data_IF_764261686543
#
_entry.id   IF_764261686543
#
_cell.length_a   1.000
_cell.length_b   1.000
_cell.length_c   1.000
_cell.angle_alpha   90.00
_cell.angle_beta   90.00
_cell.angle_gamma   90.00
#
_symmetry.space_group_name_H-M   'P 1'
#
loop_
_entity.id
_entity.type
_entity.pdbx_description
1 polymer ?
#
# COMPACT_ATOMS: atom_id res chain seq x y z
N UNK A 1 4.23 -24.51 -9.16
CA UNK A 1 4.09 -25.49 -9.81
C UNK A 1 2.51 -25.47 -8.96
N UNK A 2 1.58 -25.75 -9.82
CA UNK A 2 -0.13 -25.80 -9.11
C UNK A 2 0.00 -26.49 -8.75
N UNK A 3 -0.94 -25.43 -7.36
CA UNK A 3 -1.51 -26.70 -6.78
C UNK A 3 -2.41 -28.19 -6.90
N UNK A 4 -2.46 -28.82 -6.21
CA UNK A 4 -2.92 -30.59 -6.41
C UNK A 4 -4.16 -30.39 -6.97
N UNK A 5 -5.17 -29.08 -7.01
CA UNK A 5 -6.12 -29.29 -7.50
C UNK A 5 -5.99 -27.78 -8.82
N UNK A 6 -4.89 -28.23 -8.85
CA UNK A 6 -4.63 -26.66 -10.15
C UNK A 6 -4.92 -25.23 -9.77
N UNK A 7 -4.74 -25.18 -8.49
CA UNK A 7 -5.27 -23.12 -8.15
C UNK A 7 -3.62 -22.77 -8.37
N UNK A 8 -3.66 -21.05 -8.53
CA UNK A 8 -2.41 -20.84 -8.58
C UNK A 8 -2.16 -19.79 -6.89
N UNK A 9 -0.82 -19.77 -6.48
CA UNK A 9 -0.96 -18.83 -5.29
C UNK A 9 -0.35 -17.70 -6.17
N UNK A 10 -1.00 -16.89 -5.42
CA UNK A 10 -0.63 -15.49 -6.33
C UNK A 10 -0.39 -14.86 -4.70
N UNK A 11 1.41 -13.92 -4.35
CA UNK A 11 1.10 -13.22 -3.26
C UNK A 11 1.09 -11.54 -3.75
N UNK A 12 0.57 -10.92 -3.39
CA UNK A 12 0.34 -9.00 -3.39
C UNK A 12 0.58 -8.36 -2.59
N UNK A 13 2.16 -8.95 -1.60
CA UNK A 13 2.36 -7.56 -0.90
C UNK A 13 3.76 -7.83 -1.09
N UNK A 14 4.46 -8.06 -2.22
CA UNK A 14 6.03 -8.29 -2.79
C UNK A 14 7.38 -7.41 -2.82
N UNK A 15 7.67 -7.12 -1.64
CA UNK A 15 8.27 -5.86 -2.45
C UNK A 15 10.10 -5.94 -2.84
N UNK A 16 10.14 -4.90 -3.47
CA UNK A 16 11.22 -4.76 -4.42
C UNK A 16 11.99 -3.56 -4.41
N UNK A 17 13.54 -3.31 -4.84
CA UNK A 17 14.26 -1.73 -3.98
C UNK A 17 14.44 -1.71 -5.60
N UNK A 18 14.21 -0.75 -6.09
CA UNK A 18 14.94 0.39 -7.23
C UNK A 18 16.11 0.56 -7.16
N UNK A 19 17.57 0.67 -7.50
CA UNK A 19 18.68 1.05 -7.29
C UNK A 19 18.35 3.08 -7.53
N UNK A 20 17.28 3.76 -8.45
CA UNK A 20 17.88 4.78 -8.91
C UNK A 20 16.70 5.92 -7.47
N UNK A 21 15.94 4.93 -7.04
CA UNK A 21 15.18 5.56 -5.38
C UNK A 21 16.33 4.98 -4.06
N UNK A 22 16.77 4.19 -4.11
CA UNK A 22 17.63 3.40 -2.63
C UNK A 22 17.68 4.36 -2.15
N UNK A 23 18.83 5.25 -2.80
CA UNK A 23 19.54 6.10 -1.83
C UNK A 23 18.82 6.84 -0.89
N UNK A 24 17.66 7.22 -1.63
CA UNK A 24 16.55 8.04 -1.06
C UNK A 24 15.81 7.24 0.51
N UNK A 25 15.89 6.24 0.05
CA UNK A 25 14.53 5.16 0.84
C UNK A 25 15.32 4.28 2.11
N UNK A 26 16.98 4.09 1.88
CA UNK A 26 17.53 2.86 2.17
C UNK A 26 17.17 3.39 3.98
N UNK A 27 16.63 4.31 4.60
CA UNK A 27 16.68 4.51 5.84
C UNK A 27 15.76 4.39 6.15
N UNK A 28 14.59 3.33 5.41
CA UNK A 28 13.23 3.34 6.45
C UNK A 28 12.44 2.58 5.73
N UNK A 29 13.11 1.12 4.92
CA UNK A 29 12.60 0.04 4.36
C UNK A 29 13.32 -0.80 5.58
N UNK A 30 14.25 -0.91 6.49
CA UNK A 30 14.47 -1.73 7.75
C UNK A 30 15.36 -3.05 6.85
N UNK A 31 15.46 -4.15 7.77
CA UNK A 31 15.88 -5.25 7.52
C UNK A 31 17.58 -5.08 7.42
N UNK A 32 18.27 -5.74 7.42
CA UNK A 32 19.95 -6.20 7.67
C UNK A 32 20.20 -6.79 6.26
N UNK A 33 21.60 -6.54 6.08
CA UNK A 33 22.34 -7.03 4.41
C UNK A 33 21.62 -7.77 3.70
N UNK A 34 21.05 -8.57 4.36
CA UNK A 34 20.42 -10.14 3.74
C UNK A 34 19.81 -9.38 2.72
N UNK A 35 18.37 -8.72 4.03
CA UNK A 35 16.97 -8.59 3.66
C UNK A 35 17.08 -7.47 2.53
N UNK A 36 18.29 -6.83 2.52
CA UNK A 36 18.83 -5.46 1.20
C UNK A 36 19.23 -6.32 0.12
N UNK A 37 19.87 -7.48 -0.15
CA UNK A 37 20.54 -8.24 -1.34
C UNK A 37 19.28 -8.51 -1.35
N UNK A 38 17.90 -9.15 -1.20
CA UNK A 38 17.08 -9.70 -1.75
C UNK A 38 16.17 -9.03 -2.16
N UNK A 39 15.84 -7.80 -1.39
CA UNK A 39 14.93 -6.81 -2.12
C UNK A 39 15.58 -6.38 -3.73
N UNK A 40 17.12 -6.15 -3.99
CA UNK A 40 17.64 -5.40 -4.97
C UNK A 40 17.52 -6.80 -6.43
N UNK A 41 17.37 -8.32 -5.57
CA UNK A 41 17.64 -9.05 -6.57
C UNK A 41 16.00 -9.44 -7.05
N UNK A 42 15.46 -9.00 -8.41
CA UNK A 42 14.08 -9.69 -8.62
C UNK A 42 14.50 -10.94 -9.75
N UNK A 43 16.21 -11.19 -10.06
CA UNK A 43 16.14 -12.22 -10.97
C UNK A 43 16.34 -14.05 -10.26
N UNK A 44 17.34 -14.85 -10.73
CA UNK A 44 16.91 -16.17 -10.39
C UNK A 44 17.06 -16.34 -8.47
N UNK A 45 17.49 -15.29 -7.73
CA UNK A 45 17.47 -15.48 -6.52
C UNK A 45 15.62 -15.44 -5.55
N UNK A 46 14.93 -14.53 -6.42
CA UNK A 46 13.06 -14.70 -5.89
C UNK A 46 12.70 -15.72 -7.10
N UNK A 47 12.95 -15.83 -8.03
CA UNK A 47 12.93 -16.57 -8.45
C UNK A 47 12.95 -18.03 -7.81
N UNK A 48 13.79 -18.61 -7.43
CA UNK A 48 14.24 -19.20 -6.38
C UNK A 48 13.48 -19.87 -5.12
N UNK A 49 13.48 -18.35 -4.78
CA UNK A 49 12.71 -18.40 -3.51
C UNK A 49 10.98 -18.78 -3.66
N UNK A 50 10.52 -17.94 -4.94
CA UNK A 50 9.25 -18.33 -4.95
C UNK A 50 9.19 -19.81 -5.46
N UNK A 51 9.94 -21.06 -6.25
CA UNK A 51 9.69 -22.49 -6.37
C UNK A 51 9.60 -22.62 -5.01
N UNK A 52 10.86 -22.68 -4.11
CA UNK A 52 10.45 -22.97 -3.13
C UNK A 52 9.80 -23.10 -2.07
N UNK A 53 9.25 -21.54 -2.06
CA UNK A 53 7.61 -21.49 -1.28
C UNK A 53 6.34 -21.66 -2.07
N UNK A 54 7.02 -22.35 -3.43
CA UNK A 54 5.17 -22.92 -4.28
C UNK A 54 4.16 -21.53 -4.14
N UNK A 55 5.13 -20.78 -4.44
CA UNK A 55 4.55 -19.47 -5.44
C UNK A 55 4.65 -19.15 -6.50
N UNK A 56 3.20 -19.25 -7.46
CA UNK A 56 3.18 -19.47 -8.75
C UNK A 56 3.26 -17.88 -9.62
N UNK A 57 2.59 -17.06 -8.33
CA UNK A 57 2.98 -15.38 -8.80
C UNK A 57 3.28 -14.19 -7.76
N UNK A 58 4.18 -13.54 -8.15
CA UNK A 58 4.21 -12.19 -7.17
C UNK A 58 4.00 -10.98 -7.85
N UNK A 59 2.97 -10.66 -7.30
CA UNK A 59 2.42 -8.56 -7.61
C UNK A 59 3.62 -7.54 -6.98
N UNK A 60 4.41 -7.73 -7.33
CA UNK A 60 5.85 -7.20 -6.99
C UNK A 60 5.16 -5.54 -6.91
N UNK A 61 5.75 -4.68 -5.97
CA UNK A 61 5.49 -3.29 -5.35
C UNK A 61 6.87 -2.72 -4.98
N UNK A 62 7.21 -1.46 -4.68
CA UNK A 62 8.65 -0.62 -4.67
C UNK A 62 8.25 -0.84 -3.02
N UNK A 63 9.66 -0.93 -2.69
CA UNK A 63 9.58 -1.13 -0.83
C UNK A 63 8.92 0.59 -0.13
N UNK A 64 8.68 0.41 0.87
CA UNK A 64 7.97 2.01 1.31
C UNK A 64 9.43 3.20 1.69
N UNK A 65 9.36 4.30 1.12
CA UNK A 65 8.16 5.19 0.88
C UNK A 65 7.75 5.03 -0.70
N UNK A 66 8.82 4.50 -1.47
CA UNK A 66 9.03 4.36 -2.79
C UNK A 66 9.03 6.21 -3.21
N UNK A 67 8.00 6.30 -4.58
CA UNK A 67 8.37 7.74 -4.91
C UNK A 67 8.13 8.79 -3.98
N UNK A 68 6.92 8.49 -2.98
CA UNK A 68 6.51 9.68 -1.78
C UNK A 68 7.87 9.95 -1.14
N UNK A 69 9.30 9.31 -1.16
CA UNK A 69 9.95 10.07 -0.69
C UNK A 69 10.62 11.25 -1.22
N UNK A 70 9.86 11.55 -2.57
CA UNK A 70 10.60 12.85 -3.74
C UNK A 70 9.80 13.95 -3.52
N UNK A 71 10.46 14.99 -3.71
CA UNK A 71 9.44 16.26 -4.16
C UNK A 71 9.21 16.16 -5.13
N UNK A 72 8.00 17.26 -5.22
CA UNK A 72 6.76 17.34 -6.16
C UNK A 72 8.16 17.45 -7.30
N UNK A 73 8.90 17.94 -8.19
CA UNK A 73 9.48 18.67 -8.80
C UNK A 73 10.19 16.96 -9.37
N UNK A 74 10.39 16.44 -8.72
CA UNK A 74 11.34 14.86 -8.79
C UNK A 74 10.81 13.83 -8.82
N UNK A 75 9.38 13.85 -8.00
CA UNK A 75 8.62 12.80 -7.58
C UNK A 75 7.57 12.07 -9.21
N UNK A 76 7.51 12.57 -10.36
CA UNK A 76 7.04 12.45 -11.29
C UNK A 76 7.60 11.34 -12.31
N UNK A 77 9.28 11.78 -12.10
CA UNK A 77 9.99 11.75 -13.32
C UNK A 77 10.65 9.98 -12.49
N UNK A 78 10.84 10.54 -10.93
CA UNK A 78 11.43 9.01 -10.74
C UNK A 78 10.33 7.81 -10.21
N UNK A 79 9.05 8.38 -10.20
CA UNK A 79 7.76 7.54 -10.10
C UNK A 79 7.75 6.79 -11.36
N UNK A 80 7.67 7.53 -12.67
CA UNK A 80 7.72 7.16 -14.22
C UNK A 80 8.74 5.97 -14.25
N UNK A 81 10.10 6.10 -14.07
CA UNK A 81 11.09 5.41 -14.30
C UNK A 81 11.42 4.21 -13.25
N UNK A 82 10.94 4.45 -11.87
CA UNK A 82 11.01 3.02 -12.04
C UNK A 82 9.58 2.10 -11.66
N UNK A 83 8.57 2.61 -12.35
CA UNK A 83 7.61 1.81 -13.05
C UNK A 83 8.01 1.13 -14.00
N UNK A 84 8.51 2.28 -15.12
CA UNK A 84 8.93 1.44 -16.60
C UNK A 84 9.86 0.36 -16.26
N UNK A 85 11.17 0.27 -15.36
CA UNK A 85 11.55 -0.53 -15.02
C UNK A 85 11.33 -2.00 -14.50
N UNK A 86 10.28 -1.66 -13.56
CA UNK A 86 9.24 -2.54 -12.87
C UNK A 86 8.74 -3.55 -14.30
N UNK A 87 8.21 -2.74 -14.95
CA UNK A 87 7.72 -3.09 -16.24
C UNK A 87 8.32 -3.94 -17.21
N UNK A 88 9.43 -3.25 -17.28
CA UNK A 88 10.99 -3.96 -18.26
C UNK A 88 11.01 -5.42 -17.71
N UNK A 89 11.23 -4.94 -16.73
CA UNK A 89 11.84 -6.76 -15.62
C UNK A 89 10.49 -7.70 -15.75
N UNK A 90 9.12 -7.45 -15.35
CA UNK A 90 8.07 -7.99 -15.84
C UNK A 90 7.79 -8.91 -17.06
N UNK A 91 8.50 -8.34 -18.20
CA UNK A 91 8.50 -8.31 -19.54
C UNK A 91 9.76 -9.90 -19.89
N UNK A 92 10.79 -10.13 -18.60
CA UNK A 92 11.20 -10.68 -18.68
C UNK A 92 10.80 -12.11 -18.32
N UNK A 93 9.56 -12.31 -17.26
CA UNK A 93 8.77 -13.54 -17.32
C UNK A 93 7.81 -13.43 -16.39
N UNK A 94 6.72 -12.53 -17.41
CA UNK A 94 5.27 -12.52 -17.59
C UNK A 94 4.50 -13.35 -16.82
N UNK A 95 4.67 -14.66 -16.72
CA UNK A 95 3.99 -16.06 -16.46
C UNK A 95 4.49 -15.93 -14.79
N UNK A 96 5.23 -14.94 -14.24
CA UNK A 96 5.90 -14.78 -12.56
C UNK A 96 5.49 -14.00 -11.81
N UNK A 97 5.30 -12.75 -12.82
CA UNK A 97 5.44 -11.56 -12.41
C UNK A 97 4.37 -10.43 -12.76
N UNK A 98 3.87 -9.64 -11.78
CA UNK A 98 2.66 -8.72 -11.85
C UNK A 98 3.52 -7.54 -11.17
N UNK A 99 2.35 -6.05 -11.39
CA UNK A 99 3.35 -4.98 -10.60
C UNK A 99 2.11 -3.97 -10.35
N UNK A 100 2.21 -3.54 -8.87
CA UNK A 100 1.90 -2.14 -8.75
C UNK A 100 2.20 -1.27 -8.62
N UNK A 101 1.84 -0.20 -9.08
CA UNK A 101 2.70 1.03 -9.46
C UNK A 101 3.06 1.61 -8.16
N UNK A 102 3.97 2.67 -7.95
CA UNK A 102 4.44 3.44 -6.94
C UNK A 102 4.59 4.68 -7.75
N UNK A 103 3.17 5.74 -6.32
CA UNK A 103 2.89 6.60 -6.91
C UNK A 103 3.39 7.94 -6.04
N UNK A 104 3.95 8.94 -6.81
CA UNK A 104 4.12 10.40 -6.22
C UNK A 104 2.98 11.14 -5.36
N UNK A 105 2.70 10.86 -4.44
CA UNK A 105 1.63 11.31 -3.95
C UNK A 105 1.39 12.42 -3.03
N UNK A 106 2.48 13.07 -3.14
CA UNK A 106 2.62 14.86 -2.97
C UNK A 106 2.07 15.84 -3.91
N UNK A 107 1.81 15.01 -4.91
CA UNK A 107 1.37 15.66 -5.99
C UNK A 107 0.11 14.65 -6.78
N UNK A 108 -1.24 14.79 -6.07
CA UNK A 108 -2.03 13.48 -6.22
C UNK A 108 -2.39 13.28 -7.46
N UNK A 109 -2.97 14.76 -8.57
CA UNK A 109 -2.94 14.71 -9.72
C UNK A 109 -2.13 14.01 -10.62
N UNK A 110 -0.81 14.39 -10.89
CA UNK A 110 0.19 13.89 -11.21
C UNK A 110 0.14 11.98 -11.02
N UNK A 111 -0.27 11.74 -9.83
CA UNK A 111 -0.30 10.47 -9.09
C UNK A 111 -1.48 9.97 -9.66
N UNK A 112 -2.33 10.32 -9.86
CA UNK A 112 -3.42 9.32 -10.61
C UNK A 112 -2.84 9.83 -12.20
N UNK A 113 -2.69 10.12 -12.85
CA UNK A 113 -2.35 9.97 -14.49
C UNK A 113 -1.18 8.63 -14.18
N UNK A 114 -0.32 8.85 -13.51
CA UNK A 114 0.78 7.91 -13.26
C UNK A 114 0.26 6.67 -13.23
N UNK A 115 -0.76 6.44 -12.11
CA UNK A 115 -1.61 5.54 -11.86
C UNK A 115 -2.34 4.56 -12.79
N UNK A 116 -2.95 5.67 -14.05
CA UNK A 116 -3.79 5.62 -15.78
C UNK A 116 -2.57 4.72 -16.14
N UNK A 117 -1.54 5.68 -16.51
CA UNK A 117 -0.10 5.33 -17.38
C UNK A 117 0.23 3.71 -16.94
N UNK A 118 0.51 3.38 -15.77
CA UNK A 118 0.89 2.54 -15.59
C UNK A 118 -0.05 0.93 -15.68
N UNK A 119 -1.21 1.43 -15.52
CA UNK A 119 -2.25 0.36 -16.08
C UNK A 119 -2.62 -0.08 -17.36
N UNK A 120 -2.92 1.56 -18.14
CA UNK A 120 -3.20 1.04 -19.53
C UNK A 120 -1.68 0.80 -20.64
N UNK A 121 -0.92 1.41 -19.95
CA UNK A 121 0.40 1.41 -21.13
C UNK A 121 1.15 -0.01 -20.30
N UNK A 122 1.40 -0.13 -18.99
CA UNK A 122 2.59 -0.94 -18.38
C UNK A 122 1.73 -2.43 -17.68
N UNK A 123 0.55 -2.36 -17.79
CA UNK A 123 -0.22 -3.84 -17.51
C UNK A 123 -0.07 -3.55 -15.83
N UNK A 124 -0.24 -2.79 -15.20
CA UNK A 124 -0.48 -2.65 -13.99
C UNK A 124 -1.55 -3.36 -13.15
N UNK A 125 -1.71 -2.93 -12.34
CA UNK A 125 -3.09 -4.54 -11.92
C UNK A 125 -3.32 -3.39 -10.23
N UNK A 126 -2.68 -1.90 -10.63
CA UNK A 126 -3.30 -1.25 -9.11
C UNK A 126 -1.97 -0.41 -8.64
N UNK A 127 -1.87 -0.08 -7.86
CA UNK A 127 -0.72 0.84 -7.44
C UNK A 127 -0.98 0.46 -5.73
N UNK A 128 0.41 0.86 -4.91
CA UNK A 128 0.78 0.75 -3.60
C UNK A 128 1.32 2.16 -2.60
N UNK A 129 0.50 2.25 -1.59
CA UNK A 129 0.53 3.79 -0.82
C UNK A 129 0.99 3.32 0.00
N UNK A 130 2.03 3.78 0.95
CA UNK A 130 2.87 3.85 2.26
C UNK A 130 2.35 5.03 3.10
N UNK A 131 1.72 5.04 4.03
CA UNK A 131 1.09 5.29 4.92
C UNK A 131 0.83 6.92 5.09
N UNK A 132 1.70 8.09 5.50
CA UNK A 132 1.01 9.51 5.50
C UNK A 132 1.90 9.83 4.12
N UNK A 133 1.14 10.79 4.21
CA UNK A 133 2.35 12.01 3.01
C UNK A 133 1.98 13.33 3.55
N UNK A 134 3.27 13.89 3.50
CA UNK A 134 4.08 14.63 4.17
C UNK A 134 3.01 14.97 4.80
N UNK A 135 2.92 14.57 6.13
CA UNK A 135 2.11 13.97 7.39
C UNK A 135 0.61 14.10 7.60
N UNK A 136 -0.01 14.09 6.53
CA UNK A 136 -1.40 13.73 6.20
C UNK A 136 -1.56 12.48 5.38
N UNK A 137 -2.66 11.80 6.33
CA UNK A 137 -3.54 10.89 5.96
C UNK A 137 -4.26 10.29 4.48
N UNK A 138 -3.93 9.65 4.17
CA UNK A 138 -4.97 9.61 2.23
C UNK A 138 -6.10 9.51 2.25
N UNK A 139 -6.78 9.71 3.41
CA UNK A 139 -8.21 9.69 3.06
C UNK A 139 -8.68 11.38 3.13
N UNK A 140 -7.43 12.60 3.32
CA UNK A 140 -8.12 14.09 2.77
C UNK A 140 -8.39 13.91 1.44
N UNK A 141 -9.37 14.78 1.54
CA UNK A 141 -9.73 15.48 -0.07
C UNK A 141 -8.61 15.59 -1.02
N UNK A 142 -7.90 16.08 -0.57
CA UNK A 142 -6.40 16.54 -1.55
C UNK A 142 -6.18 15.59 -2.44
N UNK A 143 -6.30 14.20 -2.22
CA UNK A 143 -6.13 12.46 -2.20
C UNK A 143 -6.79 12.17 -3.11
N UNK A 144 -7.91 12.78 -2.87
CA UNK A 144 -8.77 11.95 -3.66
C UNK A 144 -9.18 11.64 -5.11
N UNK A 145 -8.42 12.45 -5.88
CA UNK A 145 -8.25 12.19 -7.39
C UNK A 145 -7.18 11.27 -7.77
N UNK A 146 -6.41 10.64 -6.71
CA UNK A 146 -5.69 8.93 -6.88
C UNK A 146 -7.03 8.11 -6.77
N UNK A 147 -8.00 7.62 -6.07
CA UNK A 147 -9.23 7.25 -5.72
C UNK A 147 -9.97 6.81 -6.80
N UNK A 148 -10.83 8.51 -7.13
CA UNK A 148 -11.36 8.68 -8.56
C UNK A 148 -10.70 7.78 -9.46
N UNK A 149 -9.44 8.18 -9.96
CA UNK A 149 -8.64 7.09 -10.86
C UNK A 149 -9.10 5.73 -10.87
N UNK A 150 -8.56 5.18 -9.19
CA UNK A 150 -8.56 3.89 -9.46
C UNK A 150 -9.80 3.64 -9.44
N UNK A 151 -11.19 3.98 -9.14
CA UNK A 151 -12.33 3.51 -9.59
C UNK A 151 -12.58 3.42 -10.92
N UNK A 152 -12.03 4.69 -11.40
CA UNK A 152 -12.34 5.09 -12.88
C UNK A 152 -11.98 3.95 -13.98
N UNK A 153 -10.99 3.24 -13.07
CA UNK A 153 -9.86 1.85 -14.24
C UNK A 153 -10.43 1.15 -13.19
N UNK A 154 -11.05 0.68 -12.39
CA UNK A 154 -12.10 -0.69 -11.61
C UNK A 154 -10.29 -1.51 -11.07
N UNK A 155 -9.49 -0.66 -10.59
CA UNK A 155 -8.29 -1.44 -9.86
C UNK A 155 -8.29 -0.86 -8.56
N UNK A 156 -7.45 -1.59 -7.62
CA UNK A 156 -7.08 -1.07 -6.54
C UNK A 156 -6.31 -0.57 -6.09
N UNK A 157 -6.00 0.42 -4.95
CA UNK A 157 -5.03 0.66 -3.86
C UNK A 157 -4.69 -0.14 -3.08
N UNK A 158 -3.55 -0.43 -2.86
CA UNK A 158 -2.76 -1.03 -1.53
C UNK A 158 -2.58 -0.07 -0.60
N UNK A 159 -3.16 0.07 0.89
CA UNK A 159 -2.68 1.10 1.24
C UNK A 159 -1.43 -0.20 2.31
N UNK A 160 -0.16 0.14 2.14
CA UNK A 160 0.58 -0.32 2.75
C UNK A 160 0.88 0.10 4.28
N UNK A 161 1.62 -0.55 4.75
CA UNK A 161 2.17 0.66 6.62
C UNK A 161 2.97 1.53 6.23
N UNK A 162 3.26 2.51 6.92
CA UNK A 162 4.03 3.56 7.35
C UNK A 162 4.15 3.83 8.65
N UNK A 163 5.24 4.37 9.01
CA UNK A 163 5.94 4.90 10.27
C UNK A 163 4.54 5.31 11.05
N UNK A 164 3.97 5.56 12.11
CA UNK A 164 3.53 6.41 12.84
C UNK A 164 3.45 7.75 12.88
N UNK A 165 2.17 8.66 13.20
CA UNK A 165 2.47 10.25 12.72
C UNK A 165 3.31 10.65 13.78
N UNK A 166 4.27 11.33 13.56
CA UNK A 166 5.72 11.77 14.85
C UNK A 166 4.81 12.65 16.09
N UNK A 167 3.60 13.35 15.94
CA UNK A 167 2.78 13.42 17.30
C UNK A 167 2.66 12.38 18.20
N UNK A 168 1.85 10.76 17.52
CA UNK A 168 1.57 9.95 17.95
C UNK A 168 2.72 9.07 18.74
N UNK A 169 3.78 9.26 18.04
CA UNK A 169 5.62 8.77 17.84
C UNK A 169 5.61 9.59 19.52
N UNK A 170 5.51 10.88 19.65
CA UNK A 170 6.10 11.74 20.66
C UNK A 170 5.22 11.16 21.89
N UNK A 171 3.93 11.13 21.94
CA UNK A 171 3.17 11.16 22.53
C UNK A 171 2.74 9.43 23.70
N UNK A 172 2.71 8.58 23.02
CA UNK A 172 2.85 7.07 22.96
C UNK A 172 4.25 6.59 22.99
N UNK A 173 5.17 6.57 22.17
CA UNK A 173 6.03 5.42 22.39
C UNK A 173 7.46 6.09 22.35
N UNK A 174 7.40 7.66 22.61
CA UNK A 174 9.10 8.02 22.66
C UNK A 174 9.66 7.48 23.76
N UNK A 175 9.23 6.90 25.10
CA UNK A 175 9.75 6.18 26.55
C UNK A 175 10.46 4.93 25.96
N UNK A 176 9.54 4.39 24.80
CA UNK A 176 10.37 2.98 24.65
C UNK A 176 11.05 2.77 23.22
N UNK A 177 11.31 3.83 22.24
CA UNK A 177 11.69 3.58 21.07
C UNK A 177 12.51 3.32 20.94
N UNK A 178 14.05 3.45 21.80
CA UNK A 178 14.98 3.81 21.73
C UNK A 178 15.32 2.19 22.33
N UNK A 179 14.82 1.35 22.92
CA UNK A 179 15.12 0.10 23.49
C UNK A 179 14.31 -0.81 22.67
N UNK A 180 13.44 -0.70 21.92
CA UNK A 180 12.31 -1.00 21.12
C UNK A 180 11.95 -0.21 19.68
N UNK A 181 13.00 -0.43 18.69
CA UNK A 181 12.85 0.30 17.85
C UNK A 181 11.74 -0.08 17.03
N UNK A 182 11.17 -1.73 17.02
CA UNK A 182 10.12 -1.91 16.38
C UNK A 182 8.90 -1.89 16.67
N UNK A 183 8.85 -1.53 17.84
CA UNK A 183 7.59 -0.55 17.98
C UNK A 183 6.93 0.71 17.01
N UNK A 184 7.59 0.94 16.46
CA UNK A 184 7.07 1.89 15.17
C UNK A 184 7.28 1.24 13.87
N UNK A 185 7.40 0.19 13.74
CA UNK A 185 6.97 -0.66 12.39
C UNK A 185 6.19 -1.84 13.10
N UNK A 186 6.67 -2.92 12.13
CA UNK A 186 5.71 -4.13 12.50
C UNK A 186 5.12 -4.52 13.82
N UNK A 187 6.05 -4.40 14.47
CA UNK A 187 5.81 -5.10 16.02
C UNK A 187 4.72 -4.09 16.85
N UNK A 188 4.18 -3.04 16.00
CA UNK A 188 3.08 -2.76 16.75
C UNK A 188 2.60 -0.88 15.47
N UNK A 189 3.02 -0.57 15.49
CA UNK A 189 3.20 0.64 15.10
C UNK A 189 2.53 0.83 13.82
N UNK A 190 2.97 0.16 13.02
CA UNK A 190 2.90 -0.55 11.23
C UNK A 190 0.55 -0.16 11.29
N UNK A 191 0.78 -1.24 12.27
CA UNK A 191 -0.39 -1.66 12.30
C UNK A 191 -1.61 -0.68 12.83
N UNK A 192 -1.44 -0.46 14.03
CA UNK A 192 -1.86 0.70 14.41
C UNK A 192 -2.43 1.89 13.72
N UNK A 193 -1.15 2.68 12.73
CA UNK A 193 -1.20 3.57 11.92
C UNK A 193 -2.65 3.61 10.58
N UNK A 194 -1.97 1.92 10.37
CA UNK A 194 -2.71 1.22 8.94
C UNK A 194 -4.42 1.23 9.20
N UNK A 195 -4.30 0.53 10.20
CA UNK A 195 -5.72 0.80 10.58
C UNK A 195 -6.44 2.16 11.33
N UNK A 196 -5.87 2.93 11.32
CA UNK A 196 -6.51 4.28 11.75
C UNK A 196 -6.62 4.92 9.91
N UNK A 197 -5.82 4.65 9.12
CA UNK A 197 -5.81 4.99 7.59
C UNK A 197 -7.14 4.38 7.50
N UNK A 198 -7.23 3.01 7.21
CA UNK A 198 -8.34 1.86 6.92
C UNK A 198 -9.87 2.70 7.51
N UNK A 199 -10.09 3.28 8.94
CA UNK A 199 -11.08 3.76 9.73
C UNK A 199 -11.32 5.11 8.94
N UNK A 200 -10.40 5.79 9.30
CA UNK A 200 -10.33 7.41 8.31
C UNK A 200 -11.27 7.48 6.91
N UNK A 201 -10.61 6.43 5.78
CA UNK A 201 -11.16 5.96 4.83
C UNK A 201 -12.90 6.45 4.61
N UNK A 202 -13.04 5.38 5.71
CA UNK A 202 -14.54 5.44 5.97
C UNK A 202 -15.36 6.28 6.21
N UNK A 203 -15.17 7.04 7.12
CA UNK A 203 -15.35 8.33 7.72
C UNK A 203 -15.25 9.67 7.16
N UNK A 204 -14.25 9.31 5.99
CA UNK A 204 -14.21 10.86 5.39
C UNK A 204 -15.68 10.78 4.28
N UNK A 205 -16.12 9.43 3.90
CA UNK A 205 -17.30 9.65 3.27
C UNK A 205 -16.45 9.26 1.40
N UNK A 206 -15.52 9.25 1.33
CA UNK A 206 -14.50 8.61 0.25
C UNK A 206 -15.27 7.23 -0.79
N UNK A 207 -16.10 6.26 0.22
CA UNK A 207 -16.68 5.40 -0.70
C UNK A 207 -18.27 5.62 -0.98
N UNK A 208 -18.62 7.01 -0.10
CA UNK A 208 -20.21 7.31 -0.36
C UNK A 208 -19.88 7.84 -1.83
N UNK A 209 -19.06 8.60 -2.02
CA UNK A 209 -18.60 8.99 -3.48
C UNK A 209 -17.99 8.12 -4.60
N UNK A 210 -17.07 7.17 -4.05
CA UNK A 210 -16.34 6.14 -4.96
C UNK A 210 -16.98 5.03 -4.80
N UNK A 211 -18.14 4.65 -5.03
CA UNK A 211 -19.24 3.51 -4.19
C UNK A 211 -18.41 1.99 -5.18
N UNK A 212 -17.48 2.16 -5.89
CA UNK A 212 -16.98 0.61 -6.40
C UNK A 212 -15.89 0.63 -6.20
N UNK A 213 -14.86 1.95 -5.43
CA UNK A 213 -13.40 2.34 -5.21
C UNK A 213 -12.69 0.39 -4.30
N UNK A 214 -11.71 -0.04 -4.71
CA UNK A 214 -11.07 -1.48 -4.04
C UNK A 214 -10.26 -1.12 -3.41
N UNK A 215 -9.88 -1.12 -2.03
CA UNK A 215 -8.33 -1.38 -1.17
C UNK A 215 -8.71 -2.43 -0.67
N UNK A 216 -6.97 -2.39 -0.46
CA UNK A 216 -6.16 -3.33 -0.20
C UNK A 216 -5.38 -3.39 1.28
N UNK A 217 -5.86 -3.93 2.26
CA UNK A 217 -4.97 -3.53 3.66
C UNK A 217 -4.22 -5.10 3.88
N UNK A 218 -3.18 -5.41 4.02
CA UNK A 218 -2.66 -6.29 4.41
C UNK A 218 -2.83 -6.46 5.99
N UNK A 219 -1.61 -7.50 6.04
CA UNK A 219 -1.60 -7.98 7.88
C UNK A 219 -2.94 -8.69 8.45
N UNK A 220 -3.83 -9.39 7.51
CA UNK A 220 -4.98 -9.48 7.75
C UNK A 220 -5.96 -8.12 8.61
N UNK A 221 -5.65 -7.67 7.49
CA UNK A 221 -6.94 -6.16 7.88
C UNK A 221 -6.33 -5.14 8.70
N UNK A 222 -5.10 -5.20 9.29
CA UNK A 222 -5.02 -4.31 10.21
C UNK A 222 -5.45 -4.28 11.43
N UNK A 223 -6.20 -5.57 11.69
CA UNK A 223 -6.74 -5.84 12.85
C UNK A 223 -7.93 -5.04 13.05
N UNK A 224 -8.56 -4.48 12.00
CA UNK A 224 -9.90 -4.14 11.52
C UNK A 224 -11.05 -4.82 11.69
N UNK A 225 -10.98 -5.99 10.62
CA UNK A 225 -11.85 -6.69 10.76
C UNK A 225 -12.60 -7.60 12.23
N UNK A 226 -11.46 -7.93 13.09
CA UNK A 226 -11.20 -8.35 14.40
C UNK A 226 -12.09 -7.16 15.03
N UNK A 227 -11.67 -5.72 14.73
CA UNK A 227 -12.21 -4.72 15.91
C UNK A 227 -13.70 -4.18 15.13
N UNK A 228 -14.10 -5.16 14.11
CA UNK A 228 -15.69 -4.64 13.65
C UNK A 228 -16.68 -4.11 14.46
N UNK A 229 -17.02 -5.20 14.92
CA UNK A 229 -18.35 -5.46 15.88
C UNK A 229 -18.21 -3.87 16.53
N UNK A 230 -17.09 -3.85 17.37
CA UNK A 230 -17.20 -2.87 18.06
C UNK A 230 -17.25 -1.32 17.75
N UNK A 231 -16.40 -1.44 16.42
CA UNK A 231 -16.29 -0.42 16.05
C UNK A 231 -17.95 -0.20 14.91
N UNK A 232 -18.47 -0.97 14.98
CA UNK A 232 -20.29 -0.42 14.36
C UNK A 232 -21.00 -0.67 15.75
N UNK A 233 -20.85 -1.26 16.97
CA UNK A 233 -21.51 -0.43 18.05
C UNK A 233 -21.66 0.73 18.50
N UNK A 234 -20.30 1.44 18.23
CA UNK A 234 -20.10 2.21 18.54
C UNK A 234 -20.31 3.84 18.01
N UNK A 235 -20.12 3.79 16.48
CA UNK A 235 -20.20 4.52 15.44
C UNK A 235 -22.22 4.71 15.03
N UNK A 236 -22.64 3.26 15.50
CA UNK A 236 -24.05 2.76 14.64
C UNK A 236 -24.88 3.40 15.30
N UNK A 237 -24.85 4.04 16.79
CA UNK A 237 -25.87 5.19 17.37
C UNK A 237 -25.72 6.75 16.74
N UNK A 238 -24.41 6.82 16.46
CA UNK A 238 -23.98 8.49 16.58
C UNK A 238 -23.25 8.72 14.97
N UNK A 239 -24.44 9.37 14.23
CA UNK A 239 -23.87 10.16 13.17
C UNK A 239 -24.32 11.45 13.21
N UNK A 240 -24.24 12.65 13.65
CA UNK A 240 -24.97 13.77 13.84
C UNK A 240 -24.33 14.40 12.08
N UNK A 241 -25.68 14.49 11.74
CA UNK A 241 -25.28 15.50 9.95
C UNK A 241 -25.38 14.85 8.83
N UNK A 242 -26.13 13.41 8.68
CA UNK A 242 -26.01 12.63 7.00
C UNK A 242 -27.47 11.96 7.09
N UNK A 243 -27.74 11.52 8.51
CA UNK A 243 -29.37 10.67 8.51
C UNK A 243 -29.31 9.49 7.88
N UNK A 244 -27.54 9.05 7.31
CA UNK A 244 -27.52 7.97 7.31
C UNK A 244 -26.69 6.86 8.53
N UNK A 245 -26.77 5.65 8.70
CA UNK A 245 -26.18 5.04 9.75
C UNK A 245 -24.82 4.41 9.21
N UNK A 246 -23.90 4.37 9.97
CA UNK A 246 -22.53 4.15 9.15
C UNK A 246 -22.38 2.88 9.10
N UNK A 247 -22.62 2.40 8.01
CA UNK A 247 -22.55 0.65 7.53
C UNK A 247 -21.01 -0.39 6.91
N UNK A 248 -20.31 -0.46 8.01
CA UNK A 248 -19.38 -1.00 8.15
C UNK A 248 -19.12 -2.86 6.86
N UNK A 249 -20.51 -2.52 6.64
CA UNK A 249 -21.02 -4.34 5.84
C UNK A 249 -20.77 -3.44 4.38
N UNK A 250 -20.72 -2.26 4.30
CA UNK A 250 -20.47 -1.72 2.54
C UNK A 250 -18.46 -1.69 2.47
N UNK A 251 -18.04 -1.93 3.88
CA UNK A 251 -16.81 -1.68 3.90
C UNK A 251 -16.17 -3.00 3.73
N UNK A 252 -16.80 -4.46 3.87
CA UNK A 252 -16.56 -5.27 3.45
C UNK A 252 -16.76 -5.55 2.16
N UNK A 253 -17.05 -4.84 1.65
CA UNK A 253 -16.99 -5.48 0.10
C UNK A 253 -16.49 -4.51 -0.94
N UNK A 254 -15.77 -3.36 -0.47
CA UNK A 254 -14.95 -2.35 -0.53
C UNK A 254 -13.27 -2.49 -0.80
N UNK A 255 -13.21 -2.86 0.95
CA UNK A 255 -11.44 -3.74 0.93
C UNK A 255 -11.49 -5.81 0.98
N UNK A 256 -10.60 -5.49 0.33
CA UNK A 256 -10.07 -6.57 0.20
C UNK A 256 -8.57 -6.72 1.26
N UNK A 257 -9.19 -8.13 2.07
CA UNK A 257 -7.87 -8.98 2.71
C UNK A 257 -7.36 -10.03 2.61
#
# INVERSE_FOLDING_TARGET
>A
MTTKDGSQIIAIEEHYLDKDVDAKVQKVAGGGEVTRKRLLDLGDLRVKDMDEAGIDVQVLSHCPPGAQAFDPNEAKERSAGVNDRLHDFILTNPARFRGFATLPTRTPELAADELERCHRELGFHGAIVHGLTEGEFIDMPRFWPIFERAEFLDIPIYIHPGRPHPAVIDAYYKDYVKQYRSILSAGWGFTVETATAGLRMVLSGIFDKYPNLKIILGHMGEGLPFLTWRINHSFGEIIPNQGKRLDLVKFSKSIFI
#
